data_IF_239726692922
#
_entry.id   IF_239726692922
#
_cell.length_a   1.000
_cell.length_b   1.000
_cell.length_c   1.000
_cell.angle_alpha   90.00
_cell.angle_beta   90.00
_cell.angle_gamma   90.00
#
_symmetry.space_group_name_H-M   'P 1'
#
loop_
_entity.id
_entity.type
_entity.pdbx_description
1 polymer ?
#
# COMPACT_ATOMS: atom_id res chain seq x y z
N UNK A 1 -10.64 -0.95 -0.74
CA UNK A 1 -9.81 -2.16 -1.34
C UNK A 1 -9.50 -2.13 -0.09
N UNK A 2 -9.44 -3.99 0.12
CA UNK A 2 -8.81 -4.44 1.43
C UNK A 2 -7.60 -5.40 1.51
N UNK A 3 -6.71 -4.25 2.37
CA UNK A 3 -5.01 -5.07 2.87
C UNK A 3 -5.00 -5.36 3.97
N UNK A 4 -4.56 -6.01 4.00
CA UNK A 4 -4.38 -7.63 5.33
C UNK A 4 -3.06 -7.39 5.82
N UNK A 5 -2.12 -7.21 6.77
CA UNK A 5 -0.92 -7.55 7.90
C UNK A 5 -1.04 -8.81 8.43
N UNK A 6 -0.17 -9.38 8.28
CA UNK A 6 -0.15 -10.86 9.59
C UNK A 6 1.16 -10.48 9.90
N UNK A 7 1.18 -10.58 10.95
CA UNK A 7 2.13 -11.05 11.93
C UNK A 7 2.33 -12.18 13.21
N UNK A 8 2.80 -12.43 13.23
CA UNK A 8 3.25 -13.44 14.64
C UNK A 8 4.35 -12.86 15.71
N UNK A 9 4.19 -13.05 16.96
CA UNK A 9 4.63 -12.00 17.88
C UNK A 9 4.99 -12.89 19.39
N UNK A 10 5.60 -12.69 20.15
CA UNK A 10 6.02 -13.14 21.18
C UNK A 10 6.88 -12.05 21.98
N UNK A 11 6.37 -11.61 22.95
CA UNK A 11 6.46 -10.63 24.06
C UNK A 11 7.23 -9.66 23.01
N UNK A 12 6.76 -8.78 22.50
CA UNK A 12 7.41 -7.39 21.32
C UNK A 12 6.63 -6.01 21.88
N UNK A 13 6.70 -6.02 23.17
CA UNK A 13 5.90 -4.71 23.72
C UNK A 13 7.20 -3.39 23.79
N UNK A 14 8.07 -3.79 23.19
CA UNK A 14 9.64 -2.91 23.37
C UNK A 14 9.38 -2.07 21.81
N UNK A 15 9.17 -2.61 20.73
CA UNK A 15 8.76 -2.21 19.87
C UNK A 15 7.51 -1.88 18.56
N UNK A 16 6.48 -2.96 19.25
CA UNK A 16 4.88 -2.99 19.24
C UNK A 16 4.45 -1.61 18.96
N UNK A 17 4.43 -0.61 19.77
CA UNK A 17 3.63 0.71 19.39
C UNK A 17 4.16 1.14 18.25
N UNK A 18 5.30 1.18 17.69
CA UNK A 18 6.11 1.83 16.44
C UNK A 18 4.95 0.87 15.40
N UNK A 19 5.46 0.07 15.28
CA UNK A 19 5.07 -1.31 14.29
C UNK A 19 3.42 -1.09 14.03
N UNK A 20 2.66 -0.86 15.17
CA UNK A 20 1.16 -0.60 15.31
C UNK A 20 0.82 0.83 14.36
N UNK A 21 1.11 1.59 15.01
CA UNK A 21 1.03 3.21 14.50
C UNK A 21 1.09 3.79 13.40
N UNK A 22 2.71 2.45 12.65
CA UNK A 22 2.65 2.79 11.26
C UNK A 22 2.20 2.08 10.01
N UNK A 23 1.42 0.55 10.29
CA UNK A 23 1.02 0.06 9.84
C UNK A 23 -0.78 0.21 9.60
N UNK A 24 -1.28 0.38 10.73
CA UNK A 24 -2.56 0.81 11.20
C UNK A 24 -2.95 1.94 9.67
N UNK A 25 -2.15 2.81 9.27
CA UNK A 25 -2.19 3.82 8.16
C UNK A 25 -2.39 3.27 7.02
N UNK A 26 -1.90 2.05 6.60
CA UNK A 26 -1.51 1.08 5.70
C UNK A 26 -2.71 0.01 5.24
N UNK A 27 -2.67 -0.68 6.38
CA UNK A 27 -3.66 -1.88 6.73
C UNK A 27 -5.25 -1.48 6.80
N UNK A 28 -6.17 -1.77 6.64
CA UNK A 28 -7.49 -1.93 6.67
C UNK A 28 -7.65 -2.87 7.86
N UNK A 29 -7.17 -4.17 7.37
CA UNK A 29 -7.16 -5.35 8.81
C UNK A 29 -5.73 -5.79 9.01
N UNK A 30 -5.39 -6.10 10.47
CA UNK A 30 -4.31 -6.81 10.86
C UNK A 30 -5.17 -8.29 11.31
N UNK A 31 -3.56 -9.48 11.40
CA UNK A 31 -4.25 -10.72 11.80
C UNK A 31 -2.81 -10.59 12.37
N UNK A 32 -2.66 -10.95 13.81
CA UNK A 32 -1.68 -10.68 14.98
C UNK A 32 -2.01 -12.31 15.30
N UNK A 33 -1.07 -13.05 15.34
CA UNK A 33 -0.79 -14.54 15.77
C UNK A 33 0.28 -14.39 16.82
N UNK A 34 -0.33 -14.76 18.39
CA UNK A 34 0.29 -14.68 19.61
C UNK A 34 0.90 -16.26 19.88
N UNK A 35 2.06 -15.89 20.64
CA UNK A 35 2.65 -17.09 20.70
C UNK A 35 2.91 -17.50 22.67
N UNK A 36 1.70 -16.98 22.67
CA UNK A 36 1.37 -16.97 24.32
C UNK A 36 2.79 -15.81 25.27
N UNK A 37 2.71 -14.60 24.96
CA UNK A 37 2.73 -13.43 25.00
C UNK A 37 2.77 -13.24 26.63
N UNK A 38 3.33 -12.92 27.76
CA UNK A 38 3.48 -12.95 29.17
C UNK A 38 3.62 -11.26 29.22
N UNK A 39 4.24 -10.34 28.12
CA UNK A 39 4.22 -8.83 28.58
C UNK A 39 3.33 -8.00 28.24
N UNK A 40 3.03 -7.01 27.33
CA UNK A 40 2.06 -6.28 27.17
C UNK A 40 1.53 -6.13 25.68
N UNK A 41 1.97 -7.11 25.45
CA UNK A 41 2.44 -7.15 24.02
C UNK A 41 0.53 -6.99 23.77
N UNK A 42 -0.35 -7.65 24.00
CA UNK A 42 -1.71 -7.84 23.91
C UNK A 42 -2.69 -6.30 24.41
N UNK A 43 -2.34 -5.94 25.23
CA UNK A 43 -2.78 -4.92 25.83
C UNK A 43 -2.94 -3.68 24.53
N UNK A 44 -1.28 -3.38 24.32
CA UNK A 44 -1.07 -2.73 23.32
C UNK A 44 -1.54 -3.00 21.84
N UNK A 45 -1.61 -3.58 21.44
CA UNK A 45 -2.49 -4.41 20.48
C UNK A 45 -4.02 -3.84 20.47
N UNK A 46 -4.63 -3.81 21.23
CA UNK A 46 -6.17 -3.63 21.84
C UNK A 46 -6.22 -1.91 21.87
N UNK A 47 -5.41 -1.64 22.79
CA UNK A 47 -5.09 -0.16 22.43
C UNK A 47 -5.03 0.84 21.52
N UNK A 48 -3.91 0.06 20.75
CA UNK A 48 -3.79 1.32 19.26
C UNK A 48 -4.58 0.33 18.29
N UNK A 49 -4.74 -0.80 17.78
CA UNK A 49 -5.71 -1.47 16.29
C UNK A 49 -6.60 -1.87 17.50
N UNK A 50 -7.94 -2.18 17.89
CA UNK A 50 -8.35 -2.46 18.43
C UNK A 50 -9.60 -3.13 17.68
N UNK A 51 -9.31 -2.91 16.60
CA UNK A 51 -10.89 -3.92 15.37
C UNK A 51 -9.61 -5.12 14.46
N UNK A 52 -8.17 -4.80 15.00
CA UNK A 52 -7.58 -5.98 14.21
C UNK A 52 -7.51 -7.36 15.46
N UNK A 53 -7.60 -8.60 14.34
CA UNK A 53 -7.47 -9.78 14.71
C UNK A 53 -6.84 -10.48 15.62
N UNK A 54 -7.17 -11.17 16.80
CA UNK A 54 -5.91 -11.68 17.43
C UNK A 54 -5.90 -12.66 18.07
N UNK A 55 -5.27 -13.74 17.56
CA UNK A 55 -5.31 -15.25 17.67
C UNK A 55 -4.16 -16.09 18.11
N UNK A 56 -4.34 -16.96 19.22
CA UNK A 56 -3.87 -17.92 19.97
C UNK A 56 -2.71 -18.75 18.43
N UNK A 57 -1.64 -19.04 19.20
CA UNK A 57 -0.77 -19.74 17.76
C UNK A 57 -1.38 -21.12 18.36
N UNK A 58 -1.52 -22.31 17.40
CA UNK A 58 -1.66 -23.44 17.45
C UNK A 58 -0.27 -24.28 18.03
N UNK A 59 0.65 -23.59 17.24
CA UNK A 59 2.44 -24.23 17.68
C UNK A 59 2.66 -23.72 19.20
N UNK A 60 2.98 -24.44 19.92
CA UNK A 60 4.18 -24.35 21.50
C UNK A 60 5.41 -23.87 21.05
N UNK A 61 6.45 -24.83 19.88
CA UNK A 61 7.53 -24.16 19.59
C UNK A 61 7.56 -23.55 18.34
N UNK A 62 8.64 -22.57 18.67
CA UNK A 62 9.39 -21.48 17.03
C UNK A 62 9.68 -22.30 16.00
N UNK A 63 8.80 -23.30 15.65
CA UNK A 63 9.45 -24.30 14.18
C UNK A 63 9.16 -23.35 13.27
N UNK A 64 10.38 -23.34 12.23
CA UNK A 64 10.39 -22.28 11.32
C UNK A 64 9.35 -22.80 10.22
N UNK A 65 8.85 -24.48 10.04
CA UNK A 65 8.05 -24.56 8.90
C UNK A 65 6.57 -24.48 9.28
N UNK A 66 6.45 -24.92 10.82
CA UNK A 66 5.27 -24.59 11.17
C UNK A 66 4.44 -23.00 11.55
N UNK A 67 5.18 -22.35 12.19
CA UNK A 67 4.97 -20.96 11.72
C UNK A 67 5.06 -20.63 10.48
N UNK A 68 5.55 -20.87 9.08
CA UNK A 68 4.85 -20.36 7.60
C UNK A 68 3.81 -21.29 7.31
N UNK A 69 3.41 -22.65 7.85
CA UNK A 69 2.23 -22.78 7.58
C UNK A 69 1.28 -22.47 8.39
N UNK A 70 1.29 -21.95 9.46
CA UNK A 70 0.54 -21.50 10.26
C UNK A 70 -0.25 -19.54 9.11
N UNK A 71 0.80 -19.17 9.23
CA UNK A 71 0.71 -18.01 7.96
C UNK A 71 0.17 -18.29 7.11
N UNK A 72 0.31 -19.31 6.25
CA UNK A 72 -0.14 -19.61 5.08
C UNK A 72 -1.76 -20.24 4.91
N UNK A 73 -1.80 -20.31 6.51
CA UNK A 73 -3.89 -21.12 6.78
C UNK A 73 -4.92 -19.68 6.97
N UNK A 74 -3.55 -18.56 7.46
CA UNK A 74 -4.59 -17.56 7.09
C UNK A 74 -4.86 -16.63 5.80
N UNK A 75 -3.65 -16.46 5.64
CA UNK A 75 -3.24 -16.08 3.68
C UNK A 75 -4.63 -16.50 3.14
N UNK A 76 -4.94 -17.95 2.76
CA UNK A 76 -5.68 -18.43 1.90
C UNK A 76 -7.30 -17.85 2.40
N UNK A 77 -7.52 -18.06 3.26
CA UNK A 77 -9.19 -17.32 3.62
C UNK A 77 -9.05 -15.51 3.62
N UNK A 78 -7.62 -14.82 3.24
CA UNK A 78 -8.33 -13.48 2.84
C UNK A 78 -8.25 -13.14 1.49
N UNK A 79 -9.29 -12.60 1.31
CA UNK A 79 -9.51 -11.88 0.18
C UNK A 79 -8.93 -10.46 -0.30
N UNK A 80 -8.46 -10.04 -1.26
CA UNK A 80 -7.28 -9.09 -1.28
C UNK A 80 -6.16 -8.98 -1.25
N UNK A 81 -5.42 -8.02 -1.03
CA UNK A 81 -3.82 -7.63 -0.96
C UNK A 81 -3.62 -8.28 0.34
N UNK A 82 -1.94 -8.82 0.89
CA UNK A 82 -1.88 -9.24 2.18
C UNK A 82 -0.43 -9.40 2.33
N UNK A 83 0.43 -8.94 3.36
CA UNK A 83 1.92 -9.48 3.42
C UNK A 83 1.70 -10.10 5.25
N UNK A 84 2.97 -10.72 5.17
CA UNK A 84 3.70 -11.33 6.07
C UNK A 84 4.55 -10.44 6.81
N UNK A 85 4.77 -9.86 7.40
CA UNK A 85 5.75 -9.30 8.10
C UNK A 85 5.58 -9.51 9.99
N UNK A 86 7.36 -9.59 10.08
CA UNK A 86 8.22 -9.62 11.51
C UNK A 86 7.61 -7.98 12.15
N UNK A 87 7.38 -8.44 13.37
CA UNK A 87 7.09 -6.61 14.50
C UNK A 87 8.47 -5.85 13.92
N UNK A 88 9.40 -6.50 13.80
CA UNK A 88 10.71 -5.93 13.38
C UNK A 88 11.21 -4.86 11.85
N UNK A 89 9.68 -5.17 10.75
CA UNK A 89 9.61 -5.08 9.68
C UNK A 89 8.46 -4.10 9.42
N UNK A 90 8.94 -2.80 8.43
CA UNK A 90 8.31 -1.95 8.42
C UNK A 90 8.02 -2.10 6.67
N UNK A 91 7.00 -1.75 6.57
CA UNK A 91 6.55 -1.68 5.18
C UNK A 91 6.77 -0.22 4.91
N UNK A 92 7.62 0.86 3.62
CA UNK A 92 7.63 1.75 3.38
C UNK A 92 7.73 2.46 2.08
N UNK A 93 7.25 3.45 1.36
CA UNK A 93 6.98 3.93 0.41
C UNK A 93 5.74 3.92 -0.45
N UNK A 94 5.62 4.21 -1.58
CA UNK A 94 4.31 4.16 -2.46
C UNK A 94 3.65 3.00 -2.75
N UNK A 95 3.07 2.47 -1.54
CA UNK A 95 2.04 1.54 -2.02
C UNK A 95 0.85 1.52 -2.50
N UNK A 96 -0.07 2.59 -2.30
CA UNK A 96 -1.08 3.32 -3.12
C UNK A 96 -1.02 2.47 -4.76
N UNK A 97 -0.05 2.46 -5.89
CA UNK A 97 0.14 2.23 -6.75
C UNK A 97 0.06 0.73 -7.02
N UNK A 98 0.18 -0.21 -5.63
CA UNK A 98 0.14 -1.47 -6.04
C UNK A 98 -0.81 -2.04 -5.30
N UNK A 99 -1.62 -1.30 -4.25
CA UNK A 99 -3.10 -1.90 -3.80
C UNK A 99 -4.29 -1.22 -5.17
N UNK A 100 -3.92 -1.02 -5.80
CA UNK A 100 -5.36 -0.67 -7.35
C UNK A 100 -6.12 -1.77 -7.73
N UNK A 101 -4.63 -2.63 -8.07
CA UNK A 101 -4.91 -4.28 -8.78
C UNK A 101 -5.64 -4.98 -7.96
N UNK A 102 -6.70 -5.20 -8.43
CA UNK A 102 -7.20 -6.85 -7.95
C UNK A 102 -7.79 -7.87 -8.62
N UNK A 103 -7.60 -7.62 -10.13
CA UNK A 103 -8.04 -8.39 -11.08
C UNK A 103 -6.90 -9.38 -11.61
N UNK A 104 -5.74 -9.05 -11.40
CA UNK A 104 -4.72 -9.96 -11.87
C UNK A 104 -3.74 -10.60 -10.49
N UNK A 105 -3.68 -11.75 -10.74
CA UNK A 105 -2.65 -12.21 -9.27
C UNK A 105 -1.70 -11.78 -9.67
N UNK A 106 -1.25 -10.80 -8.64
CA UNK A 106 0.07 -10.25 -8.40
C UNK A 106 0.44 -10.05 -6.93
N UNK A 107 2.11 -10.33 -7.57
CA UNK A 107 3.25 -10.04 -6.31
C UNK A 107 3.95 -9.73 -6.44
N UNK A 108 4.34 -8.62 -5.71
CA UNK A 108 5.04 -7.66 -5.22
C UNK A 108 6.54 -8.27 -4.22
N UNK A 109 7.89 -8.18 -4.35
CA UNK A 109 8.86 -8.95 -4.04
C UNK A 109 9.23 -7.74 -3.53
N UNK A 110 9.30 -7.13 -2.53
CA UNK A 110 10.17 -5.90 -1.72
C UNK A 110 11.57 -6.16 -0.87
N UNK A 111 12.45 -5.52 -1.42
CA UNK A 111 12.95 -5.47 -0.96
C UNK A 111 13.72 -4.97 0.45
N UNK A 112 14.65 -5.28 1.40
CA UNK A 112 15.02 -5.14 2.68
C UNK A 112 16.11 -4.18 3.11
N UNK A 113 15.95 -2.79 3.85
CA UNK A 113 17.33 -2.53 4.33
C UNK A 113 17.26 -2.22 5.54
N UNK A 114 18.20 -3.14 5.93
CA UNK A 114 18.68 -3.99 7.53
C UNK A 114 18.90 -2.93 8.38
N UNK A 115 18.24 -2.18 9.43
CA UNK A 115 18.88 -1.33 10.47
C UNK A 115 20.02 -1.77 11.32
N UNK A 116 21.09 -1.62 11.88
CA UNK A 116 22.24 -2.03 11.94
C UNK A 116 22.73 -0.84 13.24
N UNK A 117 22.10 -0.36 13.91
CA UNK A 117 22.70 1.04 14.35
C UNK A 117 22.47 0.72 16.26
N UNK A 118 23.23 -0.13 16.87
CA UNK A 118 22.56 -0.36 17.90
C UNK A 118 23.63 0.49 19.13
N UNK A 119 23.24 1.27 19.87
CA UNK A 119 23.62 2.27 20.91
C UNK A 119 22.78 1.59 22.19
N UNK A 120 23.78 1.04 23.35
CA UNK A 120 22.97 0.91 24.12
C UNK A 120 22.16 2.11 25.18
N UNK A 121 22.72 3.48 25.30
CA UNK A 121 22.59 4.59 25.96
C UNK A 121 20.89 5.19 25.22
N UNK A 122 21.01 4.53 24.43
CA UNK A 122 19.47 5.58 23.37
C UNK A 122 18.50 5.34 24.00
N UNK A 123 17.99 6.64 24.19
CA UNK A 123 16.85 7.07 24.63
C UNK A 123 15.54 7.26 23.25
N UNK A 124 15.08 6.07 22.83
CA UNK A 124 14.48 6.27 21.49
C UNK A 124 12.54 6.95 22.06
N UNK A 125 12.23 7.48 21.51
CA UNK A 125 10.75 8.25 21.75
C UNK A 125 9.91 7.67 20.74
N UNK A 126 9.19 6.73 21.84
CA UNK A 126 7.80 6.43 21.04
C UNK A 126 6.65 6.95 20.30
N UNK A 127 6.82 8.23 20.29
CA UNK A 127 6.11 9.47 19.14
C UNK A 127 6.75 9.55 18.27
N UNK A 128 7.95 9.19 17.47
CA UNK A 128 8.40 9.69 16.72
C UNK A 128 8.90 8.24 16.40
N UNK A 129 8.49 8.21 14.57
CA UNK A 129 9.33 7.30 13.31
C UNK A 129 10.60 6.81 14.00
N UNK A 130 10.98 5.22 13.76
CA UNK A 130 12.23 4.65 14.08
C UNK A 130 13.22 5.05 13.17
N UNK A 131 13.01 5.97 11.94
CA UNK A 131 13.45 6.27 10.79
C UNK A 131 14.40 7.60 11.12
N UNK A 132 13.28 8.13 12.10
CA UNK A 132 14.09 9.27 11.98
C UNK A 132 14.90 9.02 13.08
N UNK A 133 15.35 7.95 14.03
CA UNK A 133 16.10 8.24 15.30
C UNK A 133 17.11 7.65 15.18
N UNK A 134 17.17 6.46 13.78
CA UNK A 134 17.86 5.18 13.54
C UNK A 134 18.26 5.59 11.87
N UNK A 135 19.73 5.61 11.73
CA UNK A 135 19.82 5.62 10.08
C UNK A 135 20.97 4.70 9.54
N UNK A 136 21.95 4.42 10.46
CA UNK A 136 22.87 3.32 9.75
C UNK A 136 22.37 1.77 9.24
N UNK A 137 22.67 1.25 8.43
CA UNK A 137 22.08 0.09 8.04
C UNK A 137 22.52 -0.57 6.62
N UNK A 138 22.78 -2.13 6.90
CA UNK A 138 23.17 -2.34 5.43
C UNK A 138 21.85 -2.96 4.73
N UNK A 139 22.38 -2.01 3.23
CA UNK A 139 21.21 -1.88 2.07
C UNK A 139 21.22 -3.36 0.99
N UNK A 140 20.03 -3.36 0.96
CA UNK A 140 20.01 -5.09 -0.58
C UNK A 140 20.96 -4.91 -1.19
N UNK A 141 21.44 -3.72 -2.00
CA UNK A 141 22.03 -3.40 -2.72
C UNK A 141 23.74 -4.02 -2.87
N UNK A 142 23.98 -3.64 -1.41
CA UNK A 142 25.55 -4.10 -1.06
C UNK A 142 25.42 -5.28 -0.42
N UNK A 143 24.73 -6.06 0.33
CA UNK A 143 24.79 -7.44 0.35
C UNK A 143 23.46 -8.65 -0.15
N UNK A 144 24.47 -9.87 -0.60
CA UNK A 144 22.84 -10.99 -0.50
C UNK A 144 22.12 -10.85 -0.33
N UNK A 145 22.91 -11.37 1.38
CA UNK A 145 21.99 -11.84 2.50
C UNK A 145 20.78 -10.89 2.93
N UNK A 146 21.00 -9.49 2.57
CA UNK A 146 19.89 -8.43 2.92
C UNK A 146 18.74 -8.68 1.48
N UNK A 147 19.15 -9.22 0.80
CA UNK A 147 18.12 -9.20 -0.80
C UNK A 147 16.76 -10.33 -0.47
N UNK A 148 16.68 -10.26 0.74
CA UNK A 148 15.70 -11.30 1.36
C UNK A 148 14.08 -10.29 1.01
N UNK A 149 13.83 -10.64 -0.21
CA UNK A 149 12.32 -10.11 -0.07
C UNK A 149 11.22 -10.57 0.64
N UNK A 150 10.39 -9.63 0.90
CA UNK A 150 9.34 -9.63 1.54
C UNK A 150 8.25 -9.81 -0.07
N UNK A 151 7.11 -10.55 0.26
CA UNK A 151 5.79 -10.61 -0.63
C UNK A 151 4.80 -10.12 -0.25
N UNK A 152 4.44 -8.77 -1.09
CA UNK A 152 2.84 -8.26 -0.78
C UNK A 152 2.58 -8.97 -2.40
N UNK A 153 1.35 -9.30 -1.81
CA UNK A 153 0.65 -9.55 -3.10
C UNK A 153 -0.72 -10.34 -3.04
N UNK A 154 -2.04 -10.84 -4.10
CA UNK A 154 -3.22 -11.16 -3.87
C UNK A 154 -3.07 -12.45 -4.28
N UNK A 155 -2.25 -13.42 -4.55
CA UNK A 155 -2.41 -14.58 -4.91
C UNK A 155 -3.13 -15.67 -4.06
N UNK A 156 -3.76 -16.52 -4.39
CA UNK A 156 -4.52 -17.13 -3.56
C UNK A 156 -4.00 -18.29 -2.85
N UNK A 157 -3.13 -18.93 -3.51
CA UNK A 157 -1.98 -20.01 -3.45
C UNK A 157 -0.30 -19.44 -3.36
N UNK A 158 0.06 -19.23 -2.08
CA UNK A 158 1.36 -19.19 -1.87
C UNK A 158 2.07 -20.24 -1.75
N UNK A 159 3.58 -20.19 -2.02
CA UNK A 159 4.00 -20.98 -1.43
C UNK A 159 6.08 -19.99 -0.92
N UNK A 160 6.57 -20.36 0.34
CA UNK A 160 7.41 -19.95 0.58
C UNK A 160 8.55 -20.42 0.56
N UNK A 161 9.27 -20.13 0.77
CA UNK A 161 11.16 -20.59 1.36
C UNK A 161 10.75 -20.54 3.33
N UNK A 162 11.92 -21.25 3.18
CA UNK A 162 11.68 -20.99 5.02
C UNK A 162 11.80 -19.43 5.48
N UNK A 163 10.96 -19.39 6.36
CA UNK A 163 11.02 -18.16 6.72
C UNK A 163 10.45 -16.67 5.82
N UNK A 164 9.84 -17.35 5.09
CA UNK A 164 9.03 -16.48 3.94
C UNK A 164 9.86 -15.12 2.98
N UNK A 165 10.85 -15.98 2.72
CA UNK A 165 11.62 -14.91 1.80
C UNK A 165 11.72 -15.14 0.39
N UNK A 166 12.15 -14.44 -0.18
CA UNK A 166 11.97 -14.80 -1.44
C UNK A 166 13.83 -14.41 -1.95
N UNK A 167 14.49 -15.45 -2.91
CA UNK A 167 15.51 -14.56 -3.56
C UNK A 167 15.45 -13.35 -4.30
N UNK A 168 14.56 -13.14 -5.06
CA UNK A 168 14.36 -12.28 -5.90
C UNK A 168 13.64 -10.86 -5.57
N UNK A 169 13.76 -9.67 -6.61
CA UNK A 169 13.13 -8.50 -6.19
C UNK A 169 12.80 -8.02 -7.37
N UNK A 170 11.47 -7.33 -7.34
CA UNK A 170 10.29 -7.28 -8.54
C UNK A 170 10.09 -5.78 -8.02
N UNK A 171 10.47 -5.36 -7.11
CA UNK A 171 9.62 -3.68 -6.70
C UNK A 171 10.78 -3.41 -6.40
N UNK A 172 11.06 -2.14 -6.11
CA UNK A 172 11.71 -1.22 -5.89
C UNK A 172 11.09 0.55 -5.30
N UNK A 173 10.63 0.52 -5.31
CA UNK A 173 9.23 1.73 -5.07
C UNK A 173 8.58 1.50 -3.99
N UNK A 174 9.16 0.31 -3.26
CA UNK A 174 8.30 -0.03 -1.88
C UNK A 174 10.26 -0.64 -1.53
N UNK A 175 9.81 -0.42 0.19
CA UNK A 175 11.16 -1.29 0.62
C UNK A 175 10.69 -1.61 2.14
N UNK A 176 11.52 -2.50 2.82
CA UNK A 176 10.92 -3.19 3.88
C UNK A 176 12.44 -2.43 4.58
N UNK A 177 12.03 -1.37 6.01
CA UNK A 177 12.78 -1.61 7.17
C UNK A 177 12.94 -2.24 8.00
N UNK A 178 13.88 -2.57 8.27
CA UNK A 178 13.93 -4.22 9.47
C UNK A 178 14.72 -3.64 10.83
N UNK A 179 14.43 -3.55 11.76
CA UNK A 179 14.71 -3.27 13.46
C UNK A 179 15.31 -3.90 14.03
N UNK A 180 15.38 -5.42 13.69
CA UNK A 180 15.67 -6.27 14.42
C UNK A 180 17.01 -6.32 15.45
N UNK A 181 17.95 -5.69 15.30
CA UNK A 181 19.28 -5.38 15.41
C UNK A 181 19.70 -3.74 15.82
N UNK A 182 18.62 -3.34 16.26
CA UNK A 182 19.16 -1.33 16.63
C UNK A 182 18.59 -1.04 17.67
N UNK A 183 17.40 -1.76 18.55
CA UNK A 183 16.93 -0.88 19.72
C UNK A 183 17.56 -2.16 21.02
N UNK A 184 18.33 -0.79 21.67
CA UNK A 184 19.20 -1.62 22.86
C UNK A 184 18.25 -1.26 23.47
N UNK A 185 17.27 -2.30 23.99
CA UNK A 185 16.41 -1.98 24.86
C UNK A 185 16.47 -3.32 26.18
N UNK A 186 15.99 -3.11 27.24
CA UNK A 186 15.86 -4.61 27.98
C UNK A 186 15.09 -5.74 27.56
N UNK A 187 14.10 -5.02 27.44
CA UNK A 187 12.61 -5.89 26.46
C UNK A 187 13.31 -6.27 25.53
N UNK A 188 13.79 -5.71 24.36
CA UNK A 188 14.52 -6.45 23.27
C UNK A 188 15.51 -7.63 23.23
N UNK A 189 16.25 -7.28 24.38
CA UNK A 189 17.50 -8.48 25.03
C UNK A 189 16.46 -9.69 25.85
N UNK A 190 15.23 -9.20 26.84
CA UNK A 190 15.09 -9.99 27.35
C UNK A 190 13.67 -10.96 26.13
N UNK A 191 13.17 -10.52 25.25
CA UNK A 191 12.86 -11.09 24.00
C UNK A 191 13.71 -12.31 23.55
N UNK A 192 14.88 -11.95 23.35
CA UNK A 192 15.67 -12.67 22.45
C UNK A 192 16.78 -13.62 23.19
N UNK A 193 16.53 -13.64 24.31
CA UNK A 193 17.22 -14.39 25.75
C UNK A 193 15.35 -15.64 25.84
N UNK A 194 14.51 -15.22 25.84
CA UNK A 194 13.43 -16.30 25.78
C UNK A 194 12.95 -16.79 24.41
N UNK A 195 12.73 -16.38 23.51
CA UNK A 195 12.71 -16.45 22.11
C UNK A 195 13.59 -18.33 21.74
N UNK A 196 14.84 -17.88 22.38
CA UNK A 196 15.77 -19.15 22.07
C UNK A 196 15.46 -20.92 22.66
N UNK A 197 14.47 -20.19 23.78
CA UNK A 197 14.11 -21.42 23.85
C UNK A 197 13.19 -22.68 23.85
N UNK A 198 12.23 -21.92 23.14
CA UNK A 198 11.16 -21.84 22.54
C UNK A 198 11.73 -22.38 20.59
N UNK A 199 12.86 -22.72 20.16
CA UNK A 199 13.19 -22.97 19.28
C UNK A 199 13.67 -24.18 19.20
N UNK A 200 13.14 -25.46 18.31
CA UNK A 200 13.13 -26.84 18.84
C UNK A 200 14.36 -27.28 18.01
N UNK A 201 15.25 -28.25 18.69
CA UNK A 201 16.65 -29.21 18.69
C UNK A 201 16.67 -29.35 16.81
N UNK A 202 15.63 -29.78 16.45
CA UNK A 202 15.33 -30.40 14.94
C UNK A 202 15.90 -29.03 14.02
N UNK A 203 15.48 -27.86 14.29
CA UNK A 203 15.41 -26.42 13.94
C UNK A 203 17.07 -26.30 13.72
N UNK A 204 17.81 -26.54 14.98
CA UNK A 204 19.10 -25.77 15.18
C UNK A 204 20.27 -26.88 15.12
N UNK A 205 19.88 -27.74 14.44
CA UNK A 205 20.89 -28.84 13.72
C UNK A 205 20.77 -28.57 12.18
N UNK A 206 19.69 -27.95 11.77
CA UNK A 206 19.49 -27.35 10.32
C UNK A 206 20.00 -25.61 10.47
N UNK A 207 20.33 -25.54 11.16
CA UNK A 207 20.74 -24.12 11.50
C UNK A 207 19.59 -23.02 11.00
N UNK A 208 18.31 -23.22 11.26
CA UNK A 208 17.20 -22.65 10.85
C UNK A 208 16.76 -22.07 12.81
N UNK A 209 16.38 -20.27 12.12
CA UNK A 209 16.11 -19.33 13.40
C UNK A 209 17.89 -19.32 13.71
N UNK A 210 19.01 -19.84 13.12
CA UNK A 210 20.27 -19.56 13.83
C UNK A 210 20.58 -17.58 14.75
N UNK A 211 19.85 -16.65 13.83
CA UNK A 211 19.55 -15.80 15.00
C UNK A 211 18.78 -15.48 16.11
N UNK A 212 18.75 -16.74 16.54
CA UNK A 212 17.94 -16.76 17.65
C UNK A 212 18.84 -17.78 18.89
N UNK A 213 19.80 -18.00 18.80
CA UNK A 213 20.71 -19.09 19.37
C UNK A 213 22.22 -19.02 18.95
N UNK A 214 23.09 -19.09 19.33
CA UNK A 214 24.75 -19.12 19.20
C UNK A 214 25.14 -20.30 18.71
N UNK A 215 25.23 -21.12 17.91
CA UNK A 215 25.65 -21.93 16.60
C UNK A 215 24.77 -23.38 17.44
N UNK A 216 24.80 -24.76 17.07
CA UNK A 216 23.99 -25.50 17.23
C UNK A 216 24.08 -25.78 18.52
N UNK A 217 24.65 -25.88 19.57
CA UNK A 217 24.61 -26.36 20.96
C UNK A 217 24.98 -25.08 22.16
N UNK A 218 24.80 -23.53 21.11
CA UNK A 218 25.49 -22.35 22.49
C UNK A 218 23.77 -22.00 22.26
N UNK A 219 23.94 -21.17 23.36
CA UNK A 219 23.03 -20.48 24.54
C UNK A 219 23.58 -18.90 24.36
N UNK A 220 22.93 -18.59 23.23
CA UNK A 220 22.82 -16.62 23.88
C UNK A 220 22.61 -16.30 24.59
N UNK A 221 23.25 -15.19 25.19
CA UNK A 221 23.46 -14.29 25.98
C UNK A 221 23.87 -13.33 26.22
N UNK A 222 23.20 -12.14 26.95
CA UNK A 222 23.61 -10.35 26.41
C UNK A 222 24.63 -10.37 25.99
N UNK A 223 25.95 -10.71 26.70
CA UNK A 223 27.06 -10.51 26.27
C UNK A 223 27.31 -11.24 24.61
N UNK A 224 26.91 -12.45 24.39
CA UNK A 224 26.73 -12.36 22.83
C UNK A 224 25.84 -12.18 21.89
N UNK A 225 24.95 -11.82 22.51
CA UNK A 225 24.29 -10.30 21.51
C UNK A 225 25.21 -9.03 21.33
N UNK A 226 25.89 -8.58 22.30
CA UNK A 226 26.78 -7.36 22.04
C UNK A 226 27.37 -7.49 21.49
N UNK A 227 28.46 -8.29 21.56
CA UNK A 227 29.32 -9.27 20.50
C UNK A 227 29.14 -9.20 18.86
N UNK A 228 27.84 -9.84 18.90
CA UNK A 228 27.20 -10.13 17.28
C UNK A 228 27.01 -8.36 16.67
N UNK A 229 26.56 -7.94 17.73
CA UNK A 229 25.87 -6.72 16.99
C UNK A 229 27.16 -5.44 16.99
N UNK A 230 27.98 -5.66 17.28
CA UNK A 230 29.36 -4.85 17.64
C UNK A 230 30.35 -5.55 16.22
N UNK A 231 30.32 -6.94 15.70
CA UNK A 231 30.91 -7.12 14.96
C UNK A 231 30.23 -7.10 13.38
N UNK A 232 31.42 -6.72 12.35
CA UNK A 232 31.20 -6.35 11.21
C UNK A 232 30.44 -5.28 10.80
N UNK A 233 30.71 -3.67 11.45
CA UNK A 233 30.24 -2.45 10.86
C UNK A 233 30.74 -2.26 9.71
N UNK A 234 31.71 -3.36 8.70
CA UNK A 234 31.95 -2.56 7.63
C UNK A 234 31.09 -2.29 6.34
N UNK A 235 30.05 -3.04 6.52
CA UNK A 235 28.75 -3.12 5.57
C UNK A 235 27.97 -1.90 6.02
N UNK A 236 28.20 -1.69 6.67
CA UNK A 236 27.04 -0.36 7.49
C UNK A 236 27.81 0.70 7.08
N UNK A 237 26.05 1.89 6.86
CA UNK A 237 26.08 2.74 5.77
C UNK A 237 25.10 3.87 6.71
N UNK A 238 25.06 5.28 6.12
CA UNK A 238 24.09 6.13 6.07
C UNK A 238 22.94 5.72 5.19
N UNK A 239 21.67 5.63 5.65
CA UNK A 239 20.81 4.87 4.44
C UNK A 239 19.88 6.10 4.58
N UNK A 240 20.43 7.12 5.10
CA UNK A 240 19.37 8.76 5.39
C UNK A 240 18.86 8.97 3.80
N UNK A 241 19.38 9.24 3.02
CA UNK A 241 18.66 9.59 1.60
C UNK A 241 17.80 8.60 0.95
N UNK A 242 17.94 7.00 1.53
CA UNK A 242 16.85 5.63 1.21
C UNK A 242 15.84 6.17 2.29
N UNK A 243 15.92 6.76 3.62
CA UNK A 243 14.83 7.03 4.06
C UNK A 243 14.03 8.21 4.24
N UNK A 244 14.56 9.61 3.41
CA UNK A 244 14.04 10.65 2.51
C UNK A 244 13.32 10.22 1.50
N UNK A 245 14.10 9.13 0.47
CA UNK A 245 12.85 8.44 -0.91
C UNK A 245 12.12 7.47 -0.59
N UNK A 246 12.00 6.64 0.69
CA UNK A 246 11.00 5.77 0.51
C UNK A 246 9.70 6.72 1.85
N UNK A 247 10.68 7.51 2.83
CA UNK A 247 9.46 7.79 3.99
C UNK A 247 8.93 9.64 3.49
N UNK A 248 9.02 9.49 2.58
CA UNK A 248 9.06 11.35 1.75
C UNK A 248 7.26 11.17 1.46
N UNK A 249 6.62 11.69 2.33
CA UNK A 249 5.04 11.95 2.28
C UNK A 249 5.02 12.17 0.79
N UNK A 250 3.61 11.22 0.01
CA UNK A 250 3.70 11.64 -1.18
C UNK A 250 3.50 13.58 -1.30
N UNK A 251 3.90 14.15 -2.02
CA UNK A 251 3.38 15.25 -2.59
C UNK A 251 2.31 16.00 -2.25
N UNK A 252 1.85 17.00 -1.57
CA UNK A 252 0.73 17.47 -1.54
C UNK A 252 -0.08 16.99 -2.59
N UNK A 253 -1.08 16.04 -2.16
CA UNK A 253 -2.07 15.42 -3.25
C UNK A 253 -2.91 15.93 -3.34
N UNK A 254 -3.78 16.26 -4.75
CA UNK A 254 -4.53 16.57 -4.77
C UNK A 254 -6.12 16.32 -5.74
N UNK A 255 -6.79 15.93 -5.35
CA UNK A 255 -8.02 14.82 -6.08
C UNK A 255 -9.47 15.97 -6.05
N UNK A 256 -9.99 16.07 -7.13
CA UNK A 256 -11.23 16.21 -7.63
C UNK A 256 -12.29 15.02 -8.13
N UNK A 257 -13.53 15.01 -6.94
CA UNK A 257 -14.75 14.16 -7.84
C UNK A 257 -15.71 14.80 -8.82
N UNK A 258 -16.00 14.61 -9.72
CA UNK A 258 -17.28 15.19 -10.51
C UNK A 258 -18.01 14.65 -10.73
N UNK A 259 -19.62 15.40 -10.63
CA UNK A 259 -20.60 14.78 -10.22
C UNK A 259 -21.13 14.20 -8.89
N UNK A 260 -19.96 14.99 -8.08
CA UNK A 260 -19.88 14.19 -6.04
C UNK A 260 -21.21 14.61 -5.15
N UNK A 261 -22.04 14.82 -5.65
CA UNK A 261 -23.22 15.00 -5.00
C UNK A 261 -22.80 15.72 -3.80
N UNK A 262 -23.25 15.50 -2.59
CA UNK A 262 -22.98 15.96 -0.94
C UNK A 262 -21.35 15.62 -0.77
N UNK A 263 -21.40 14.30 -1.02
CA UNK A 263 -19.69 13.87 0.01
C UNK A 263 -18.71 12.89 -1.17
N UNK A 264 -17.92 14.15 -1.91
CA UNK A 264 -17.11 13.86 -2.49
C UNK A 264 -16.34 12.63 -2.40
N UNK A 265 -16.36 11.87 -3.54
CA UNK A 265 -15.14 10.61 -3.15
C UNK A 265 -13.98 10.76 -3.21
N UNK A 266 -12.78 9.47 -2.41
CA UNK A 266 -11.34 10.05 -2.51
C UNK A 266 -10.85 8.50 -2.10
N UNK A 267 -10.81 7.90 -3.67
CA UNK A 267 -10.46 6.30 -3.56
C UNK A 267 -9.47 5.84 -3.77
N UNK A 268 -8.20 7.37 -4.58
CA UNK A 268 -6.83 7.91 -4.15
C UNK A 268 -5.84 8.17 -2.88
N UNK A 269 -7.19 8.29 -2.07
CA UNK A 269 -6.81 9.05 -0.61
C UNK A 269 -5.57 10.81 -0.71
N UNK A 270 -6.11 11.18 -1.36
CA UNK A 270 -5.47 12.57 -1.54
C UNK A 270 -5.59 13.06 -0.86
N UNK A 271 -4.71 13.75 -0.17
CA UNK A 271 -4.34 15.12 1.19
C UNK A 271 -5.73 15.71 1.17
N UNK A 272 -5.86 16.31 -0.27
CA UNK A 272 -6.51 17.54 -0.56
C UNK A 272 -7.98 16.84 -1.70
N UNK A 273 -8.77 16.82 -0.84
CA UNK A 273 -10.14 16.60 -1.73
C UNK A 273 -11.35 17.92 -1.83
N UNK A 274 -11.43 18.07 -3.49
CA UNK A 274 -12.13 19.07 -4.36
C UNK A 274 -13.35 18.02 -4.72
N UNK A 275 -14.79 18.89 -4.24
CA UNK A 275 -15.80 18.25 -5.63
C UNK A 275 -16.60 19.42 -6.11
N UNK A 276 -16.74 18.79 -7.48
CA UNK A 276 -18.08 19.61 -8.30
C UNK A 276 -19.57 19.12 -8.39
N UNK A 277 -20.57 19.96 -8.13
CA UNK A 277 -21.69 19.38 -8.67
C UNK A 277 -22.69 21.10 -9.07
N UNK A 278 -23.47 20.36 -9.51
CA UNK A 278 -24.47 21.45 -10.04
C UNK A 278 -24.82 22.01 -8.78
N UNK A 279 -24.88 21.33 -7.48
CA UNK A 279 -25.32 22.43 -6.08
C UNK A 279 -24.25 22.71 -5.72
N UNK A 280 -23.85 23.62 -4.73
CA UNK A 280 -23.15 24.31 -3.65
C UNK A 280 -23.08 24.47 -2.53
N UNK A 281 -22.05 23.48 -2.24
CA UNK A 281 -21.85 23.28 -0.71
C UNK A 281 -20.17 23.75 -0.17
N UNK A 282 -19.41 25.03 -0.21
CA UNK A 282 -18.79 25.60 -0.02
C UNK A 282 -17.80 24.90 1.54
N UNK A 283 -18.85 24.26 2.35
CA UNK A 283 -18.05 23.94 3.58
C UNK A 283 -17.84 22.60 3.45
N UNK A 284 -17.90 21.46 2.30
CA UNK A 284 -17.18 20.15 1.93
C UNK A 284 -16.25 20.62 0.61
N UNK A 285 -16.18 21.84 0.69
CA UNK A 285 -15.43 22.00 -0.62
C UNK A 285 -15.55 21.65 -2.22
N UNK A 286 -17.30 21.77 -2.20
CA UNK A 286 -17.73 21.98 -3.20
C UNK A 286 -18.10 22.47 -4.01
N UNK A 287 -17.64 22.76 -5.25
CA UNK A 287 -17.70 23.73 -6.07
C UNK A 287 -19.15 23.84 -7.22
N UNK A 288 -19.68 24.74 -7.18
CA UNK A 288 -21.03 24.57 -8.64
C UNK A 288 -20.40 25.03 -9.51
N UNK A 289 -20.47 24.12 -10.97
CA UNK A 289 -20.74 24.08 -12.12
C UNK A 289 -21.43 23.14 -12.78
N UNK A 290 -21.83 23.47 -13.73
CA UNK A 290 -22.43 22.73 -14.86
C UNK A 290 -21.88 22.33 -15.72
N UNK A 291 -20.83 20.97 -15.71
CA UNK A 291 -20.18 20.38 -16.53
C UNK A 291 -20.69 19.92 -17.91
N UNK A 292 -21.76 20.25 -18.33
CA UNK A 292 -22.21 20.29 -19.42
C UNK A 292 -22.02 21.73 -20.31
N UNK A 293 -21.95 22.54 -19.38
CA UNK A 293 -22.01 23.95 -20.51
C UNK A 293 -20.87 24.62 -20.08
N UNK A 294 -20.12 24.27 -18.41
CA UNK A 294 -18.90 25.04 -18.31
C UNK A 294 -17.88 24.37 -18.16
N UNK A 295 -17.28 25.13 -18.03
CA UNK A 295 -15.53 24.22 -17.73
C UNK A 295 -14.91 23.97 -16.51
N UNK A 296 -14.33 22.52 -15.98
CA UNK A 296 -14.14 22.98 -14.55
C UNK A 296 -13.14 24.13 -14.10
N UNK A 297 -13.69 24.60 -13.29
CA UNK A 297 -13.06 25.74 -12.82
C UNK A 297 -12.22 25.82 -11.59
N UNK A 298 -10.95 25.36 -12.50
CA UNK A 298 -9.57 24.83 -11.41
C UNK A 298 -8.42 25.08 -12.64
N UNK A 299 -7.34 25.72 -12.48
CA UNK A 299 -6.39 26.03 -12.93
C UNK A 299 -5.74 24.43 -13.97
N UNK A 300 -4.64 24.76 -14.89
CA UNK A 300 -4.17 23.92 -15.12
C UNK A 300 -2.88 22.98 -14.62
N UNK A 301 -3.15 21.51 -14.42
CA UNK A 301 -1.98 20.76 -13.80
C UNK A 301 -1.87 20.58 -12.47
N UNK A 302 -3.46 21.07 -11.94
CA UNK A 302 -3.25 20.97 -10.36
C UNK A 302 -3.53 19.99 -9.74
N UNK A 303 -4.66 19.36 -9.94
CA UNK A 303 -4.62 17.93 -9.41
C UNK A 303 -4.14 16.50 -9.77
N UNK A 304 -3.37 15.99 -8.77
CA UNK A 304 -2.87 14.55 -9.51
C UNK A 304 -4.00 13.45 -10.02
N UNK A 305 -5.32 13.53 -8.99
CA UNK A 305 -6.44 12.86 -9.32
C UNK A 305 -7.65 13.67 -9.99
N UNK A 306 -8.40 13.20 -10.75
CA UNK A 306 -9.74 13.63 -11.24
C UNK A 306 -10.42 12.41 -11.16
N UNK A 307 -11.94 11.97 -10.48
CA UNK A 307 -12.71 10.94 -10.03
C UNK A 307 -14.29 11.45 -10.55
N UNK A 308 -14.94 10.52 -11.18
CA UNK A 308 -15.73 10.24 -11.58
C UNK A 308 -16.54 9.26 -11.46
N UNK A 309 -17.81 8.65 -10.35
CA UNK A 309 -18.68 7.75 -10.14
C UNK A 309 -19.94 8.47 -10.54
N UNK A 310 -20.82 7.52 -11.41
CA UNK A 310 -21.93 7.85 -11.87
C UNK A 310 -22.17 9.26 -12.23
N UNK A 311 -21.32 9.64 -13.08
CA UNK A 311 -21.75 10.70 -13.52
C UNK A 311 -21.06 11.08 -15.17
N UNK A 312 -20.46 10.39 -15.69
CA UNK A 312 -20.41 10.84 -17.07
C UNK A 312 -21.43 10.30 -18.06
N UNK A 313 -21.88 9.35 -17.82
CA UNK A 313 -23.24 8.77 -18.54
C UNK A 313 -24.30 9.98 -18.91
N UNK A 314 -24.33 10.99 -17.25
CA UNK A 314 -25.60 12.07 -17.68
C UNK A 314 -24.68 13.37 -18.71
N UNK A 315 -23.53 13.04 -19.51
CA UNK A 315 -22.78 14.19 -20.08
C UNK A 315 -23.06 13.88 -21.40
N UNK A 316 -23.75 14.45 -22.20
CA UNK A 316 -24.60 14.33 -23.81
C UNK A 316 -22.78 14.54 -24.22
N UNK A 317 -23.16 13.20 -25.23
CA UNK A 317 -22.36 13.01 -26.58
C UNK A 317 -22.22 14.13 -27.54
N UNK A 318 -23.67 14.71 -27.35
CA UNK A 318 -23.83 15.96 -28.52
C UNK A 318 -24.80 16.55 -28.49
N UNK A 319 -24.61 17.92 -28.57
CA UNK A 319 -25.47 18.98 -28.67
C UNK A 319 -25.61 19.77 -29.83
N UNK A 320 -26.79 20.52 -30.12
CA UNK A 320 -26.89 21.22 -31.21
C UNK A 320 -27.29 22.35 -31.16
N UNK A 321 -27.63 22.67 -29.82
CA UNK A 321 -27.82 24.68 -29.70
C UNK A 321 -26.94 25.13 -28.51
N UNK A 322 -26.88 26.28 -28.45
CA UNK A 322 -27.06 27.34 -29.64
C UNK A 322 -25.85 26.88 -30.72
N UNK A 323 -24.79 26.02 -30.94
CA UNK A 323 -24.30 25.48 -31.63
C UNK A 323 -23.74 24.16 -31.22
N UNK A 324 -23.48 23.53 -32.66
CA UNK A 324 -23.03 22.24 -32.75
C UNK A 324 -22.02 21.90 -31.67
N UNK A 325 -21.86 21.02 -30.80
CA UNK A 325 -20.65 20.57 -30.05
C UNK A 325 -20.84 19.29 -28.98
N UNK A 326 -20.04 19.03 -28.44
CA UNK A 326 -19.34 17.28 -28.17
C UNK A 326 -19.07 17.35 -26.51
N UNK A 327 -20.10 17.86 -25.52
CA UNK A 327 -19.84 17.86 -24.28
C UNK A 327 -18.81 17.12 -23.36
N UNK A 328 -19.07 15.82 -23.68
CA UNK A 328 -17.90 14.10 -23.25
C UNK A 328 -16.72 14.76 -23.47
N UNK A 329 -16.92 14.93 -25.32
CA UNK A 329 -14.87 15.25 -25.36
C UNK A 329 -14.78 16.28 -25.18
N UNK A 330 -15.65 17.89 -24.79
CA UNK A 330 -14.67 18.48 -23.81
C UNK A 330 -14.81 18.43 -22.36
N UNK A 331 -15.58 17.83 -21.74
CA UNK A 331 -15.24 17.45 -20.73
C UNK A 331 -13.92 16.68 -20.44
N UNK A 332 -13.97 15.59 -21.23
CA UNK A 332 -12.50 14.92 -21.67
C UNK A 332 -11.33 15.81 -22.00
N UNK A 333 -11.53 16.50 -22.23
CA UNK A 333 -10.68 17.68 -22.74
C UNK A 333 -10.41 18.49 -21.22
N UNK A 334 -11.01 19.19 -20.33
CA UNK A 334 -11.03 19.72 -19.33
C UNK A 334 -10.64 18.68 -18.04
N UNK A 335 -10.79 17.52 -18.09
CA UNK A 335 -10.33 16.71 -17.19
C UNK A 335 -8.43 16.59 -17.28
N UNK A 336 -8.37 16.11 -18.74
CA UNK A 336 -6.86 16.24 -19.01
C UNK A 336 -6.27 17.48 -18.94
N UNK A 337 -6.30 18.50 -18.86
CA UNK A 337 -5.93 20.04 -18.86
C UNK A 337 -5.70 19.96 -16.99
N UNK A 338 -6.82 20.26 -16.30
CA UNK A 338 -6.41 20.27 -14.95
C UNK A 338 -5.83 19.26 -14.18
N UNK A 339 -5.43 17.75 -14.78
CA UNK A 339 -4.89 17.09 -14.30
C UNK A 339 -3.23 17.26 -14.59
N UNK A 340 -2.27 16.87 -13.54
CA UNK A 340 -0.62 16.98 -13.42
C UNK A 340 -0.55 15.60 -14.83
N UNK A 341 0.61 16.06 -15.38
CA UNK A 341 1.42 15.20 -16.42
C UNK A 341 1.47 13.79 -15.73
N UNK A 342 1.40 12.70 -15.99
CA UNK A 342 1.10 11.13 -15.15
C UNK A 342 0.01 11.53 -13.95
N UNK A 343 -1.00 12.44 -13.82
CA UNK A 343 -2.11 11.81 -13.34
C UNK A 343 -3.19 11.37 -13.65
N UNK A 344 -4.00 10.87 -12.83
CA UNK A 344 -4.28 9.80 -13.31
C UNK A 344 -6.47 10.36 -12.94
N UNK A 345 -7.20 10.08 -13.58
CA UNK A 345 -8.57 9.69 -14.30
C UNK A 345 -9.41 9.00 -14.03
N UNK A 346 -9.87 8.95 -13.24
CA UNK A 346 -10.78 7.19 -12.84
C UNK A 346 -12.25 7.63 -13.07
N UNK A 347 -13.19 6.61 -13.83
CA UNK A 347 -14.12 6.89 -13.35
C UNK A 347 -14.85 5.53 -13.18
N UNK A 348 -15.95 5.37 -12.59
CA UNK A 348 -16.85 4.25 -12.59
C UNK A 348 -18.33 4.62 -12.64
N UNK A 349 -18.78 3.97 -14.21
CA UNK A 349 -19.95 4.13 -14.75
C UNK A 349 -20.34 2.77 -15.32
N UNK A 350 -22.03 2.75 -14.95
CA UNK A 350 -22.91 1.87 -15.47
C UNK A 350 -22.79 1.73 -17.08
N UNK A 351 -21.90 0.78 -17.57
CA UNK A 351 -21.73 0.33 -19.10
C UNK A 351 -22.54 -0.66 -19.78
N UNK A 352 -22.48 -0.82 -20.82
CA UNK A 352 -23.24 -1.50 -22.18
C UNK A 352 -21.52 -2.62 -22.04
N UNK A 353 -22.57 -3.69 -21.87
CA UNK A 353 -23.37 -4.69 -21.75
C UNK A 353 -24.77 -4.74 -21.16
N UNK A 354 -24.83 -3.99 -19.75
CA UNK A 354 -25.59 -4.22 -18.37
C UNK A 354 -26.57 -3.28 -18.84
N UNK A 355 -27.68 -3.80 -18.35
CA UNK A 355 -28.96 -3.02 -18.83
C UNK A 355 -29.20 -1.67 -17.81
N UNK A 356 -28.14 -2.03 -16.68
CA UNK A 356 -28.21 -0.57 -15.69
C UNK A 356 -27.66 0.87 -16.62
N UNK A 357 -27.18 0.40 -17.68
CA UNK A 357 -26.72 1.29 -18.52
C UNK A 357 -27.56 2.33 -19.12
N UNK A 358 -28.92 1.60 -19.70
CA UNK A 358 -29.90 2.50 -19.62
C UNK A 358 -31.23 2.10 -18.82
N UNK A 359 -31.11 2.35 -17.39
CA UNK A 359 -32.05 1.91 -16.44
C UNK A 359 -32.75 3.51 -16.26
N UNK A 360 -31.53 4.78 -16.37
CA UNK A 360 -31.83 5.77 -15.67
C UNK A 360 -32.58 7.00 -17.33
N UNK A 361 -33.30 7.44 -17.14
CA UNK A 361 -33.51 7.98 -18.70
C UNK A 361 -32.64 9.21 -18.82
N UNK A 362 -31.93 10.01 -17.91
CA UNK A 362 -31.36 10.70 -18.06
C UNK A 362 -29.79 10.23 -18.05
N UNK A 363 -29.16 8.70 -18.56
CA UNK A 363 -27.98 8.26 -19.14
C UNK A 363 -28.08 8.55 -21.02
N UNK A 364 -27.88 9.54 -20.81
CA UNK A 364 -27.48 9.94 -22.41
C UNK A 364 -26.03 9.53 -22.99
N UNK A 365 -25.22 9.09 -22.13
CA UNK A 365 -23.79 8.71 -22.89
C UNK A 365 -23.69 7.39 -22.40
N UNK A 366 -23.91 6.72 -23.62
CA UNK A 366 -23.94 4.98 -23.21
C UNK A 366 -22.06 4.41 -23.52
N UNK A 367 -21.98 4.70 -21.75
CA UNK A 367 -20.11 4.11 -22.36
C UNK A 367 -20.15 2.39 -22.45
N UNK A 368 -18.73 1.84 -23.41
CA UNK A 368 -18.41 0.70 -23.75
C UNK A 368 -17.46 0.60 -23.54
N UNK A 369 -16.77 -0.31 -22.92
CA UNK A 369 -15.18 -0.93 -22.77
C UNK A 369 -14.44 -0.47 -24.22
N UNK A 370 -15.00 -0.18 -25.31
CA UNK A 370 -14.26 0.40 -26.48
C UNK A 370 -14.46 2.04 -26.16
N UNK A 371 -15.40 2.83 -25.59
CA UNK A 371 -15.19 4.12 -25.53
C UNK A 371 -14.43 4.86 -25.36
N UNK A 372 -13.18 4.47 -24.31
CA UNK A 372 -11.64 5.00 -23.98
C UNK A 372 -10.95 4.56 -25.23
N UNK A 373 -10.62 3.48 -24.92
CA UNK A 373 -9.21 2.75 -25.99
C UNK A 373 -9.58 3.65 -27.28
N UNK A 374 -10.63 3.30 -28.07
CA UNK A 374 -10.42 4.71 -29.19
C UNK A 374 -10.53 5.34 -29.12
N UNK A 375 -11.08 6.18 -28.46
CA UNK A 375 -11.65 7.78 -28.48
C UNK A 375 -9.93 8.56 -27.98
N UNK A 376 -9.87 8.25 -26.99
CA UNK A 376 -9.27 8.13 -25.72
C UNK A 376 -7.33 8.36 -25.76
N UNK A 377 -7.46 7.13 -26.03
CA UNK A 377 -5.95 6.26 -25.26
C UNK A 377 -5.22 6.86 -26.57
N UNK A 378 -3.86 7.19 -26.48
CA UNK A 378 -2.85 7.24 -26.92
C UNK A 378 -2.15 6.77 -28.74
N UNK A 379 -2.59 5.53 -28.62
CA UNK A 379 -2.54 4.77 -29.67
C UNK A 379 -4.04 4.66 -31.17
N UNK A 380 -4.71 5.31 -30.57
CA UNK A 380 -5.63 5.56 -31.57
C UNK A 380 -6.53 7.04 -31.32
N UNK A 381 -6.60 8.03 -30.33
CA UNK A 381 -7.09 9.08 -30.59
C UNK A 381 -8.05 9.60 -31.12
N UNK A 382 -9.31 9.11 -31.56
CA UNK A 382 -9.77 9.24 -32.69
C UNK A 382 -10.73 10.24 -32.56
N UNK A 383 -10.92 10.37 -30.56
CA UNK A 383 -11.80 12.24 -30.51
C UNK A 383 -10.61 13.56 -30.77
N UNK A 384 -9.26 13.12 -30.69
CA UNK A 384 -8.28 14.21 -31.39
C UNK A 384 -8.87 14.54 -32.83
N UNK A 385 -8.48 13.64 -33.61
CA UNK A 385 -8.70 13.73 -34.85
C UNK A 385 -10.44 14.22 -35.38
N UNK A 386 -11.17 13.65 -34.60
CA UNK A 386 -12.33 14.02 -35.59
C UNK A 386 -12.98 14.91 -34.32
N UNK A 387 -12.84 15.17 -32.83
CA UNK A 387 -14.07 15.91 -32.44
C UNK A 387 -13.34 16.58 -31.46
N UNK A 388 -12.19 17.44 -31.53
CA UNK A 388 -11.29 18.48 -30.98
C UNK A 388 -11.16 18.31 -29.78
N UNK A 389 -10.53 17.03 -29.39
CA UNK A 389 -10.04 16.56 -27.70
C UNK A 389 -8.63 17.34 -27.96
N UNK A 390 -7.99 17.82 -27.09
CA UNK A 390 -7.20 18.78 -26.64
C UNK A 390 -5.94 17.60 -25.83
N UNK A 391 -6.23 16.32 -25.84
CA UNK A 391 -5.31 16.05 -24.68
C UNK A 391 -5.08 14.78 -25.29
N UNK A 392 -3.92 13.08 -24.70
CA UNK A 392 -3.35 12.23 -24.35
C UNK A 392 -3.81 11.95 -23.59
N UNK A 393 -4.08 10.72 -23.64
CA UNK A 393 -4.49 9.92 -22.41
C UNK A 393 -3.43 8.67 -22.68
N UNK A 394 -2.63 7.47 -21.73
CA UNK A 394 -2.65 6.21 -21.79
C UNK A 394 -3.74 5.27 -20.79
N UNK A 395 -4.08 4.18 -21.31
CA UNK A 395 -5.30 3.22 -20.30
C UNK A 395 -4.37 2.98 -19.76
N UNK A 396 -4.72 2.95 -18.13
CA UNK A 396 -3.96 2.33 -17.10
C UNK A 396 -4.29 0.74 -17.17
N UNK A 397 -6.14 1.08 -16.56
CA UNK A 397 -6.61 -0.22 -15.94
C UNK A 397 -8.12 -0.14 -16.96
N UNK A 398 -8.62 -1.03 -17.41
CA UNK A 398 -10.15 -1.00 -17.24
C UNK A 398 -11.00 -2.49 -16.75
N UNK A 399 -11.76 -2.59 -15.71
CA UNK A 399 -12.25 -3.66 -15.07
C UNK A 399 -13.43 -3.46 -15.01
N UNK A 400 -14.36 -4.61 -14.67
CA UNK A 400 -15.94 -5.03 -14.12
C UNK A 400 -16.10 -5.04 -12.40
N UNK A 401 -17.27 -4.06 -12.06
CA UNK A 401 -17.42 -4.28 -10.62
C UNK A 401 -18.85 -3.99 -10.84
N UNK A 402 -19.31 -5.56 -11.41
CA UNK A 402 -21.01 -5.96 -11.49
C UNK A 402 -21.60 -4.92 -12.75
N UNK A 403 -22.45 -4.08 -12.68
CA UNK A 403 -22.71 -3.39 -13.91
C UNK A 403 -22.09 -1.80 -14.13
N UNK A 404 -20.67 -1.83 -13.57
CA UNK A 404 -19.88 -0.78 -13.59
C UNK A 404 -18.42 -1.01 -14.49
N UNK A 405 -18.06 -0.35 -15.11
CA UNK A 405 -16.95 -0.38 -15.36
C UNK A 405 -16.40 0.65 -15.16
N UNK A 406 -15.15 0.01 -14.43
CA UNK A 406 -14.32 0.70 -13.95
C UNK A 406 -13.01 1.05 -14.68
N UNK A 407 -12.68 2.25 -15.13
CA UNK A 407 -11.83 2.70 -16.05
C UNK A 407 -10.47 3.37 -15.64
N UNK A 408 -9.86 3.51 -15.53
CA UNK A 408 -8.30 4.56 -15.06
C UNK A 408 -7.47 4.43 -16.16
N UNK A 409 -7.08 5.73 -16.71
CA UNK A 409 -6.93 6.55 -17.68
C UNK A 409 -5.16 7.86 -16.90
N UNK A 410 -4.23 8.20 -17.40
CA UNK A 410 -2.91 8.23 -17.12
C UNK A 410 -2.86 9.67 -18.19
N UNK A 411 -2.68 11.05 -17.78
CA UNK A 411 -2.63 11.84 -18.34
C UNK A 411 -0.76 11.93 -18.97
N UNK A 412 -1.10 11.79 -20.28
CA UNK A 412 0.48 11.81 -20.98
C UNK A 412 0.84 13.40 -21.54
#
# INVERSE_FOLDING_TARGET
MTATVISHIYNEEYILPWWLEHHKKIFDHGIIIDYASTDRSLEIIKEICPTWEVVQSKNAEFNAMAVDAEVLEYERKIEGWRICLNVTEFLVGDYSKFLVDTIRSTQHLIPTITFWDWNPNDELDKTRPLWEQKKQGIHYKTDFMARRARSLHNVKTMQYDVGRHFPSLNNEEMVIFHYANCIASKGMLDRRLQIQTKVPEHDRVRGWGSHHYHGPNGVMTAETLKELWSKDLSKVTDCSEDIIRYTKEPDETYALDLGCGEYPKNPFKAKHLYGIDVRDDTKNKITKADLVIEPIPFIDNFFDYVTAHDFIEHIPRLMYSPNRRYPFVELMSEIWRVLKVGGKFYSKTPAFPHAAAFWDPTHVNIITEQTFPFYFDNEKMWAKEVYGFKGQFRIESQTWDGPHLLSTLVKC
#
